data_IF_338630282846
#
_entry.id   IF_338630282846
#
_cell.length_a   1.000
_cell.length_b   1.000
_cell.length_c   1.000
_cell.angle_alpha   90.00
_cell.angle_beta   90.00
_cell.angle_gamma   90.00
#
_symmetry.space_group_name_H-M   'P 1'
#
loop_
_entity.id
_entity.type
_entity.pdbx_description
1 polymer ?
#
# COMPACT_ATOMS: atom_id res chain seq x y z
N UNK A 1 -3.51 7.39 1.66
CA UNK A 1 -5.16 6.84 1.24
C UNK A 1 -6.52 7.41 1.25
N UNK A 2 -6.46 8.80 1.77
CA UNK A 2 -7.79 9.26 1.51
C UNK A 2 -8.35 9.65 -0.16
N UNK A 3 -7.62 9.65 -1.23
CA UNK A 3 -7.97 9.40 -2.62
C UNK A 3 -8.19 8.39 -2.77
N UNK A 4 -7.40 7.29 -2.89
CA UNK A 4 -7.80 5.83 -3.29
C UNK A 4 -9.36 5.37 -2.19
N UNK A 5 -9.77 5.46 -1.29
CA UNK A 5 -10.83 5.18 -0.38
C UNK A 5 -11.76 6.19 -1.28
N UNK A 6 -12.09 7.17 -1.04
CA UNK A 6 -12.11 8.08 -1.84
C UNK A 6 -12.88 7.81 -3.22
N UNK A 7 -12.32 7.24 -4.21
CA UNK A 7 -11.82 6.74 -5.46
C UNK A 7 -13.36 5.60 -5.20
N UNK A 8 -12.92 4.50 -4.38
CA UNK A 8 -13.53 2.90 -4.16
C UNK A 8 -15.03 3.23 -3.98
N UNK A 9 -14.93 4.61 -2.63
CA UNK A 9 -16.67 4.70 -2.71
C UNK A 9 -17.53 5.00 -3.62
N UNK A 10 -16.91 6.32 -4.54
CA UNK A 10 -17.59 6.77 -5.86
C UNK A 10 -17.83 5.58 -6.95
N UNK A 11 -17.26 4.89 -6.69
CA UNK A 11 -17.44 3.67 -7.95
C UNK A 11 -18.62 2.99 -7.30
N UNK A 12 -18.18 2.63 -5.84
CA UNK A 12 -19.69 1.57 -5.53
C UNK A 12 -20.56 2.19 -5.38
N UNK A 13 -20.81 3.66 -4.63
CA UNK A 13 -21.75 4.44 -4.89
C UNK A 13 -22.56 4.95 -5.72
N UNK A 14 -21.65 5.43 -6.84
CA UNK A 14 -22.77 6.12 -7.99
C UNK A 14 -22.13 5.30 -9.38
N UNK A 15 -22.35 4.23 -9.35
CA UNK A 15 -22.14 3.48 -10.74
C UNK A 15 -20.94 4.22 -11.89
N UNK A 16 -19.81 4.48 -11.41
CA UNK A 16 -19.10 5.46 -12.00
C UNK A 16 -18.01 4.24 -12.58
N UNK A 17 -17.70 4.24 -13.52
CA UNK A 17 -16.00 3.19 -13.93
C UNK A 17 -14.94 4.24 -13.94
N UNK A 18 -14.40 3.06 -13.20
CA UNK A 18 -13.05 3.07 -12.60
C UNK A 18 -12.09 4.23 -13.57
N UNK A 19 -12.18 4.50 -14.59
CA UNK A 19 -11.80 5.21 -15.26
C UNK A 19 -12.00 6.83 -15.21
N UNK A 20 -13.34 7.00 -15.13
CA UNK A 20 -14.13 8.14 -14.74
C UNK A 20 -13.52 9.00 -13.41
N UNK A 21 -14.14 7.67 -12.20
CA UNK A 21 -13.69 8.17 -10.66
C UNK A 21 -12.42 8.55 -10.43
N UNK A 22 -11.75 7.64 -11.33
CA UNK A 22 -9.71 8.37 -10.85
C UNK A 22 -9.25 9.18 -11.51
N UNK A 23 -10.26 9.89 -12.44
CA UNK A 23 -9.95 11.60 -13.47
C UNK A 23 -10.71 12.40 -12.41
N UNK A 24 -12.04 12.01 -11.96
CA UNK A 24 -12.56 12.94 -10.59
C UNK A 24 -11.68 13.20 -9.25
N UNK A 25 -11.52 12.12 -9.26
CA UNK A 25 -10.34 11.70 -7.67
C UNK A 25 -8.96 12.27 -7.90
N UNK A 26 -8.62 12.16 -9.18
CA UNK A 26 -7.36 12.71 -9.02
C UNK A 26 -6.33 11.50 -8.62
N UNK A 27 -6.33 10.44 -8.57
CA UNK A 27 -5.94 9.03 -8.81
C UNK A 27 -5.50 8.18 -9.66
N UNK A 28 -3.82 7.81 -9.76
CA UNK A 28 -3.31 7.01 -10.71
C UNK A 28 -4.57 5.70 -10.78
N UNK A 29 -4.99 5.08 -11.78
CA UNK A 29 -5.69 4.24 -12.38
C UNK A 29 -4.75 2.47 -11.40
N UNK A 30 -3.44 2.57 -11.09
CA UNK A 30 -2.75 1.84 -10.79
C UNK A 30 -3.10 1.56 -9.23
N UNK A 31 -3.65 2.46 -8.66
CA UNK A 31 -3.34 2.51 -7.00
C UNK A 31 -5.21 2.13 -6.39
N UNK A 32 -5.59 1.97 -7.68
CA UNK A 32 -7.07 1.62 -7.26
C UNK A 32 -7.52 0.13 -7.56
N UNK A 33 -6.79 -0.11 -9.06
CA UNK A 33 -7.48 -1.52 -9.69
C UNK A 33 -6.90 -2.67 -8.97
N UNK A 34 -6.31 -2.44 -7.69
CA UNK A 34 -5.97 -4.04 -6.65
C UNK A 34 -6.35 -3.67 -5.68
N UNK A 35 -6.83 -5.04 -5.52
CA UNK A 35 -7.13 -4.73 -3.86
C UNK A 35 -5.40 -5.08 -3.19
N UNK A 36 -5.57 -4.18 -1.75
CA UNK A 36 -4.30 -4.19 -1.14
C UNK A 36 -4.27 -5.09 0.02
N UNK A 37 -2.94 -6.03 -0.48
CA UNK A 37 -2.56 -7.02 0.49
C UNK A 37 -3.01 -5.91 2.22
N UNK A 38 -3.65 -7.09 3.12
CA UNK A 38 -3.48 -6.91 4.19
C UNK A 38 -2.58 -6.14 4.80
N UNK A 39 -2.10 -5.08 5.99
CA UNK A 39 -1.62 -4.47 6.42
C UNK A 39 -1.04 -5.54 7.88
N UNK A 40 0.49 -5.83 7.56
CA UNK A 40 1.27 -6.29 8.92
C UNK A 40 2.04 -5.39 9.59
N UNK A 41 1.39 -5.21 10.40
CA UNK A 41 2.39 -4.28 11.63
C UNK A 41 3.18 -4.65 12.14
N UNK A 42 3.18 -5.89 12.81
CA UNK A 42 3.98 -6.63 13.42
C UNK A 42 5.24 -6.70 12.24
N UNK A 43 5.40 -7.45 11.14
CA UNK A 43 6.34 -7.59 10.48
C UNK A 43 7.45 -5.92 10.14
N UNK A 44 6.41 -5.11 10.03
CA UNK A 44 6.79 -3.47 10.21
C UNK A 44 7.68 -3.03 11.33
N UNK A 45 7.81 -3.09 12.26
CA UNK A 45 8.08 -3.14 13.71
C UNK A 45 9.34 -4.07 14.05
N UNK A 46 9.50 -5.24 12.81
CA UNK A 46 10.70 -5.84 13.09
C UNK A 46 11.53 -5.69 12.16
N UNK A 47 11.11 -5.24 10.76
CA UNK A 47 12.07 -4.58 9.98
C UNK A 47 12.50 -3.29 10.56
N UNK A 48 12.36 -2.24 11.14
CA UNK A 48 12.21 -1.04 11.91
C UNK A 48 13.70 -1.50 13.14
N UNK A 49 13.12 -2.59 14.08
CA UNK A 49 14.23 -3.18 14.89
C UNK A 49 15.56 -3.86 14.16
N UNK A 50 15.20 -4.49 12.84
CA UNK A 50 16.63 -4.77 12.05
C UNK A 50 17.44 -3.73 11.47
N UNK A 51 16.73 -2.78 10.83
CA UNK A 51 17.19 -1.61 10.09
C UNK A 51 18.00 -0.71 11.78
N UNK A 52 17.44 -0.54 12.37
CA UNK A 52 18.05 0.10 13.62
C UNK A 52 19.18 -0.45 14.02
N UNK A 53 19.18 -1.59 14.22
CA UNK A 53 20.95 -3.00 14.31
C UNK A 53 21.47 -2.41 13.89
N UNK A 54 21.02 -2.75 12.41
CA UNK A 54 22.03 -3.00 11.25
C UNK A 54 21.95 -2.11 10.02
N UNK A 55 22.48 -0.35 10.52
CA UNK A 55 21.49 1.03 9.55
C UNK A 55 21.97 0.64 7.96
N UNK A 56 23.50 -0.33 7.25
CA UNK A 56 23.89 -1.01 6.27
C UNK A 56 22.88 -1.37 5.41
N UNK A 57 22.00 -2.12 6.10
CA UNK A 57 21.05 -3.45 5.20
C UNK A 57 20.15 -2.80 4.27
N UNK A 58 19.98 -2.88 3.53
CA UNK A 58 18.58 -2.40 2.34
C UNK A 58 17.89 -3.78 2.54
N UNK A 59 16.65 -3.44 1.81
CA UNK A 59 14.84 -4.42 1.75
C UNK A 59 16.15 -5.78 1.84
N UNK A 60 16.56 -6.16 0.80
CA UNK A 60 16.76 -7.33 0.13
C UNK A 60 17.62 -8.23 1.75
N UNK A 61 18.66 -7.95 2.81
CA UNK A 61 19.18 -8.31 3.69
C UNK A 61 18.36 -8.18 4.73
N UNK A 62 17.29 -7.56 5.08
CA UNK A 62 16.29 -7.57 5.89
C UNK A 62 15.14 -8.47 5.65
N UNK A 63 15.04 -8.82 4.37
CA UNK A 63 13.70 -9.75 4.26
C UNK A 63 14.48 -11.09 3.99
N UNK A 64 15.66 -11.52 4.13
CA UNK A 64 16.42 -12.62 4.38
C UNK A 64 16.48 -12.85 6.27
N UNK A 65 16.76 -11.99 6.97
CA UNK A 65 16.72 -11.89 8.42
C UNK A 65 15.10 -11.99 8.85
N UNK A 66 14.23 -11.69 8.53
CA UNK A 66 12.72 -12.02 8.60
C UNK A 66 12.52 -13.26 8.03
N UNK A 67 12.65 -14.03 7.17
CA UNK A 67 12.49 -15.18 6.85
C UNK A 67 12.93 -16.31 7.49
N UNK A 68 13.81 -16.30 8.49
CA UNK A 68 14.36 -16.99 9.84
C UNK A 68 14.07 -16.97 11.08
#
# INVERSE_FOLDING_TARGET
MARRDAALRAMRDHDLSQRRTCALVGVDPKTVRRERPPDNPEIRKEIGKIAEKRRRFGYRRIGILLER
#
